data_IF_561070768338
#
_entry.id   IF_561070768338
#
_cell.length_a   1.000
_cell.length_b   1.000
_cell.length_c   1.000
_cell.angle_alpha   90.00
_cell.angle_beta   90.00
_cell.angle_gamma   90.00
#
_symmetry.space_group_name_H-M   'P 1'
#
loop_
_entity.id
_entity.type
_entity.pdbx_description
1 polymer ?
#
# COMPACT_ATOMS: atom_id res chain seq x y z
N UNK A 1 1.17 30.19 -0.24
CA UNK A 1 0.24 28.79 0.18
C UNK A 1 0.05 27.83 -1.35
N UNK A 2 -0.42 27.98 -2.30
CA UNK A 2 -0.28 27.15 -3.67
C UNK A 2 0.83 26.57 -3.89
N UNK A 3 2.45 27.09 -4.14
CA UNK A 3 2.85 26.66 -4.55
C UNK A 3 3.81 25.56 -3.06
N UNK A 4 3.89 25.73 -2.05
CA UNK A 4 3.95 24.79 -1.13
C UNK A 4 3.43 23.13 -1.15
N UNK A 5 1.73 23.24 -1.35
CA UNK A 5 0.97 22.35 -1.52
C UNK A 5 1.49 21.42 -2.79
N UNK A 6 1.30 22.21 -3.63
CA UNK A 6 2.19 21.43 -4.67
C UNK A 6 3.87 20.65 -4.92
N UNK A 7 4.56 21.58 -3.73
CA UNK A 7 5.70 20.51 -3.43
C UNK A 7 5.34 19.18 -2.95
N UNK A 8 4.59 19.18 -1.34
CA UNK A 8 4.34 18.01 -0.55
C UNK A 8 3.65 17.17 -1.46
N UNK A 9 2.42 17.21 -2.14
CA UNK A 9 1.80 16.30 -2.82
C UNK A 9 3.11 15.77 -3.68
N UNK A 10 4.04 16.36 -4.64
CA UNK A 10 4.90 16.14 -5.39
C UNK A 10 6.18 15.32 -5.06
N UNK A 11 6.28 15.29 -3.57
CA UNK A 11 7.06 14.79 -2.59
C UNK A 11 6.45 13.38 -2.22
N UNK A 12 5.14 13.21 -1.87
CA UNK A 12 4.56 11.93 -1.43
C UNK A 12 4.91 11.10 -2.60
N UNK A 13 4.35 11.66 -4.06
CA UNK A 13 4.68 11.01 -5.00
C UNK A 13 5.77 10.18 -5.14
N UNK A 14 6.58 10.89 -5.15
CA UNK A 14 8.48 10.38 -5.45
C UNK A 14 8.54 9.45 -4.67
N UNK A 15 8.51 9.65 -3.28
CA UNK A 15 8.59 8.84 -1.90
C UNK A 15 7.46 7.35 -2.24
N UNK A 16 6.26 7.31 -2.99
CA UNK A 16 5.75 5.87 -3.49
C UNK A 16 6.37 5.43 -4.19
N UNK A 17 6.95 6.23 -5.75
CA UNK A 17 7.38 5.21 -6.67
C UNK A 17 9.02 5.25 -6.38
N UNK A 18 9.46 5.77 -4.61
CA UNK A 18 11.10 5.60 -4.24
C UNK A 18 10.55 3.60 -3.79
N UNK A 19 9.69 3.85 -2.79
CA UNK A 19 9.04 2.56 -1.82
C UNK A 19 8.75 1.18 -3.68
N UNK A 20 8.17 1.91 -4.12
CA UNK A 20 7.91 1.12 -5.48
C UNK A 20 9.16 0.16 -5.89
N UNK A 21 10.32 1.27 -6.30
CA UNK A 21 11.64 0.83 -7.00
C UNK A 21 12.24 -0.42 -5.89
N UNK A 22 12.23 0.11 -4.43
CA UNK A 22 12.67 -0.92 -3.12
C UNK A 22 12.02 -1.89 -3.38
N UNK A 23 10.62 -2.41 -3.16
CA UNK A 23 9.97 -3.41 -3.18
C UNK A 23 10.50 -4.29 -4.30
N UNK A 24 9.94 -3.87 -5.50
CA UNK A 24 9.90 -4.73 -6.50
C UNK A 24 11.56 -5.68 -6.67
N UNK A 25 12.98 -4.72 -6.72
CA UNK A 25 14.23 -6.26 -6.62
C UNK A 25 14.35 -6.77 -5.38
N UNK A 26 13.87 -5.88 -3.96
CA UNK A 26 13.71 -7.31 -2.49
C UNK A 26 12.89 -8.41 -3.08
N UNK A 27 11.81 -7.98 -3.68
CA UNK A 27 10.62 -9.29 -3.48
C UNK A 27 11.29 -10.01 -4.76
N UNK A 28 11.92 -9.40 -5.41
CA UNK A 28 12.41 -10.37 -6.60
C UNK A 28 14.15 -11.22 -6.00
N UNK A 29 14.95 -10.23 -5.56
CA UNK A 29 15.48 -10.94 -5.23
C UNK A 29 15.40 -12.38 -4.21
N UNK A 30 14.54 -11.54 -3.12
CA UNK A 30 14.54 -12.63 -2.04
C UNK A 30 13.43 -14.01 -2.72
N UNK A 31 12.82 -13.84 -3.15
CA UNK A 31 12.13 -14.75 -3.39
C UNK A 31 13.12 -15.85 -4.49
N UNK A 32 13.62 -15.51 -5.36
CA UNK A 32 14.84 -16.39 -6.10
C UNK A 32 16.28 -16.54 -5.74
N UNK A 33 16.39 -16.41 -3.94
CA UNK A 33 17.17 -16.53 -3.07
C UNK A 33 18.50 -16.47 -3.85
N UNK A 34 18.64 -15.47 -4.67
CA UNK A 34 20.31 -14.62 -4.73
C UNK A 34 21.01 -14.29 -4.18
N UNK A 35 20.99 -14.23 -2.38
CA UNK A 35 21.87 -13.86 -2.01
C UNK A 35 22.09 -14.50 -0.64
N UNK A 36 23.06 -14.28 0.15
CA UNK A 36 23.31 -14.58 1.48
C UNK A 36 21.90 -14.35 2.43
N UNK A 37 22.06 -15.38 3.28
CA UNK A 37 21.32 -15.13 4.74
C UNK A 37 21.19 -13.87 5.51
N UNK A 38 22.22 -13.33 5.69
CA UNK A 38 22.18 -11.77 6.14
C UNK A 38 22.03 -10.90 5.32
N UNK A 39 22.42 -11.14 4.20
CA UNK A 39 22.21 -9.87 3.12
C UNK A 39 20.18 -9.73 2.80
N UNK A 40 20.05 -11.20 3.04
CA UNK A 40 18.02 -11.08 2.30
C UNK A 40 17.81 -10.27 3.37
N UNK A 41 18.23 -10.49 4.78
CA UNK A 41 17.73 -9.44 6.32
C UNK A 41 17.96 -8.17 5.69
N UNK A 42 18.86 -7.53 5.34
CA UNK A 42 19.18 -6.29 4.81
C UNK A 42 18.07 -5.96 3.85
N UNK A 43 17.96 -6.63 2.78
CA UNK A 43 17.06 -5.97 1.88
C UNK A 43 16.04 -6.38 2.02
N UNK A 44 15.20 -7.07 2.92
CA UNK A 44 13.90 -7.06 3.11
C UNK A 44 13.82 -6.04 4.51
N UNK A 45 14.68 -5.30 5.07
CA UNK A 45 14.33 -4.18 5.59
C UNK A 45 14.35 -2.83 5.03
N UNK A 46 14.98 -2.89 4.02
CA UNK A 46 15.41 -1.81 3.19
C UNK A 46 14.03 -0.98 2.63
N UNK A 47 12.70 -2.10 1.77
CA UNK A 47 11.17 -1.27 1.44
C UNK A 47 10.40 -0.97 2.82
N UNK A 48 10.39 -1.63 3.84
CA UNK A 48 10.18 -1.24 4.95
C UNK A 48 9.85 0.22 5.98
N UNK A 49 11.09 0.17 5.59
CA UNK A 49 12.27 1.84 5.84
C UNK A 49 11.81 2.96 4.76
N UNK A 50 11.63 2.48 3.91
CA UNK A 50 11.51 3.43 2.54
C UNK A 50 9.73 3.96 3.34
N UNK A 51 9.13 2.60 2.83
CA UNK A 51 7.53 2.72 3.55
C UNK A 51 7.07 3.74 4.70
N UNK A 52 7.81 3.63 5.60
CA UNK A 52 7.83 4.42 6.72
C UNK A 52 8.11 5.58 6.34
N UNK A 53 9.17 6.02 5.73
CA UNK A 53 9.14 7.50 5.01
C UNK A 53 7.86 8.03 4.16
N UNK A 54 7.70 7.28 3.67
CA UNK A 54 6.88 7.69 2.60
C UNK A 54 5.46 7.89 3.23
N UNK A 55 5.33 7.33 4.82
CA UNK A 55 3.52 7.65 5.96
C UNK A 55 4.11 9.00 6.08
N UNK A 56 5.27 8.68 6.83
CA UNK A 56 5.56 10.69 7.31
C UNK A 56 5.35 11.17 6.17
N UNK A 57 5.51 11.07 4.43
CA UNK A 57 5.24 12.42 3.52
C UNK A 57 4.06 12.59 3.26
N UNK A 58 2.99 11.22 3.36
CA UNK A 58 1.44 10.78 3.77
C UNK A 58 0.80 11.66 4.20
N UNK A 59 1.29 11.49 5.37
CA UNK A 59 0.40 12.04 6.43
C UNK A 59 0.85 13.58 6.19
N UNK A 60 1.69 14.18 6.08
CA UNK A 60 2.22 15.56 6.06
C UNK A 60 1.63 16.06 4.20
N UNK A 61 0.87 15.28 3.28
CA UNK A 61 0.29 15.66 2.62
C UNK A 61 -0.91 15.79 2.69
N UNK A 62 -1.89 14.87 3.60
CA UNK A 62 -2.97 14.95 3.95
C UNK A 62 -3.04 16.42 4.90
N UNK A 63 -2.42 16.81 5.93
CA UNK A 63 -2.95 17.99 6.59
C UNK A 63 -2.47 19.22 5.86
N UNK A 64 -2.29 19.19 4.62
CA UNK A 64 -2.49 20.51 3.48
C UNK A 64 -3.55 20.53 2.86
N UNK A 65 -4.45 19.16 3.17
CA UNK A 65 -5.61 19.15 1.81
C UNK A 65 -6.92 19.43 2.40
N UNK A 66 -7.24 20.17 1.26
CA UNK A 66 -9.39 20.52 1.32
C UNK A 66 -9.93 19.28 1.99
N UNK A 67 -10.97 19.78 3.15
CA UNK A 67 -11.57 18.70 4.06
C UNK A 67 -12.37 17.79 3.02
N UNK A 68 -12.77 18.26 1.68
CA UNK A 68 -13.70 16.82 0.90
C UNK A 68 -12.52 16.03 0.48
N UNK A 69 -10.98 16.72 0.31
CA UNK A 69 -10.49 15.52 -0.51
C UNK A 69 -9.87 14.65 0.72
N UNK A 70 -9.64 15.27 1.68
CA UNK A 70 -9.28 14.42 2.93
C UNK A 70 -10.69 13.47 3.18
N UNK A 71 -11.88 13.67 2.93
CA UNK A 71 -12.87 12.88 3.70
C UNK A 71 -12.49 11.85 2.28
N UNK A 72 -12.18 11.74 0.99
CA UNK A 72 -12.58 11.21 0.46
C UNK A 72 -11.54 10.08 0.24
N UNK A 73 -10.14 10.48 0.69
CA UNK A 73 -8.69 9.57 1.50
C UNK A 73 -9.77 8.49 1.96
N UNK A 74 -9.67 9.19 3.11
CA UNK A 74 -10.20 8.54 4.96
C UNK A 74 -11.45 7.66 4.19
N UNK A 75 -12.13 7.83 3.76
CA UNK A 75 -13.29 6.83 3.09
C UNK A 75 -12.79 5.72 2.02
N UNK A 76 -11.70 6.21 1.14
CA UNK A 76 -10.41 5.04 0.20
C UNK A 76 -9.93 3.92 1.05
N UNK A 77 -9.26 4.73 2.48
CA UNK A 77 -8.65 3.93 3.37
C UNK A 77 -9.59 2.98 3.78
N UNK A 78 -10.98 3.19 4.55
CA UNK A 78 -11.86 2.31 5.40
C UNK A 78 -12.20 1.17 4.39
N UNK A 79 -12.20 1.75 3.21
CA UNK A 79 -13.10 0.41 2.29
C UNK A 79 -11.92 -0.31 1.81
N UNK A 80 -10.63 0.19 1.53
CA UNK A 80 -9.82 -0.89 1.18
C UNK A 80 -9.13 -1.46 2.74
N UNK A 81 -9.36 -1.08 3.56
CA UNK A 81 -9.28 -1.90 4.44
C UNK A 81 -9.88 -2.79 5.20
N UNK A 82 -11.21 -2.67 4.98
CA UNK A 82 -12.19 -3.17 5.26
C UNK A 82 -12.32 -4.04 4.42
N UNK A 83 -12.17 -4.37 2.80
CA UNK A 83 -11.84 -5.42 1.99
C UNK A 83 -11.06 -6.34 2.30
N UNK A 84 -9.71 -5.82 2.53
CA UNK A 84 -8.70 -6.59 2.90
C UNK A 84 -8.58 -7.31 4.08
N UNK A 85 -8.97 -6.73 5.24
CA UNK A 85 -9.72 -7.47 6.22
C UNK A 85 -10.75 -8.72 6.14
N UNK A 86 -11.57 -8.10 4.98
CA UNK A 86 -12.62 -9.33 4.70
C UNK A 86 -11.62 -10.77 4.46
N UNK A 87 -11.12 -10.19 2.85
CA UNK A 87 -10.41 -10.90 2.25
C UNK A 87 -9.47 -12.02 3.02
N UNK A 88 -8.64 -11.35 3.93
CA UNK A 88 -7.88 -12.00 4.99
C UNK A 88 -8.72 -13.36 5.85
N UNK A 89 -10.02 -12.79 6.55
CA UNK A 89 -10.75 -13.70 7.31
C UNK A 89 -10.88 -14.77 6.30
N UNK A 90 -11.59 -14.47 5.06
CA UNK A 90 -12.33 -15.53 4.14
C UNK A 90 -10.78 -16.37 3.68
N UNK A 91 -9.70 -15.88 3.44
CA UNK A 91 -8.24 -16.91 3.17
C UNK A 91 -7.95 -17.63 4.20
N UNK A 92 -7.83 -17.32 5.39
CA UNK A 92 -7.78 -17.99 6.82
C UNK A 92 -9.13 -18.98 7.32
N UNK A 93 -10.58 -18.86 6.60
CA UNK A 93 -11.53 -19.69 7.04
C UNK A 93 -11.38 -21.06 5.71
N UNK A 94 -11.04 -20.92 4.04
CA UNK A 94 -10.53 -21.39 3.41
C UNK A 94 -9.32 -22.61 3.69
N UNK A 95 -8.45 -21.65 4.34
CA UNK A 95 -7.29 -22.49 4.66
C UNK A 95 -7.47 -23.61 5.67
N UNK A 96 -8.80 -23.84 7.15
CA UNK A 96 -9.33 -24.39 8.03
C UNK A 96 -9.99 -25.25 6.96
N UNK A 97 -10.72 -25.07 5.79
CA UNK A 97 -11.46 -26.39 4.89
C UNK A 97 -10.60 -26.74 4.30
N UNK A 98 -9.11 -26.58 4.00
CA UNK A 98 -8.31 -27.65 3.16
C UNK A 98 -8.58 -27.22 1.46
N UNK A 99 -9.08 -25.75 1.46
CA UNK A 99 -9.65 -25.30 0.27
C UNK A 99 -8.69 -24.23 -0.84
N UNK A 100 -7.57 -24.04 0.59
CA UNK A 100 -6.74 -22.55 0.29
C UNK A 100 -5.71 -22.95 -1.12
N UNK A 101 -5.66 -22.31 -1.88
CA UNK A 101 -4.17 -22.13 -3.25
C UNK A 101 -2.69 -21.22 -2.47
N UNK A 102 -2.25 -21.42 -1.66
CA UNK A 102 -1.28 -20.37 -1.97
C UNK A 102 -0.49 -19.92 -3.09
N UNK A 103 -0.45 -20.51 -3.98
CA UNK A 103 -0.09 -19.83 -5.44
C UNK A 103 -0.77 -18.44 -5.89
N UNK A 104 -2.26 -18.01 -5.46
CA UNK A 104 -3.07 -17.15 -5.89
C UNK A 104 -3.15 -16.20 -5.02
N UNK A 105 -3.47 -16.98 -3.39
CA UNK A 105 -3.33 -16.35 -2.57
C UNK A 105 -2.49 -16.13 -1.09
N UNK A 106 -0.98 -16.76 -1.75
CA UNK A 106 -0.32 -16.29 -0.65
C UNK A 106 0.21 -14.63 0.13
N UNK A 107 0.56 -15.17 1.27
CA UNK A 107 0.74 -13.17 1.84
C UNK A 107 1.48 -12.61 0.75
N UNK A 108 2.16 -12.33 -0.15
CA UNK A 108 2.74 -12.11 -0.91
C UNK A 108 2.02 -11.38 -2.10
N UNK A 109 1.28 -11.37 -1.81
CA UNK A 109 -0.31 -10.76 -3.25
C UNK A 109 -1.13 -9.86 -1.73
N UNK A 110 -0.90 -10.27 -1.02
CA UNK A 110 -2.06 -9.08 0.48
C UNK A 110 -1.87 -7.93 -0.41
N UNK A 111 -0.10 -7.36 -0.73
CA UNK A 111 -0.09 -6.07 -0.31
C UNK A 111 -0.57 -5.63 -2.08
N UNK A 112 -0.66 -6.22 -3.21
CA UNK A 112 -1.27 -6.00 -4.17
C UNK A 112 -2.89 -6.15 -3.93
N UNK A 113 -3.42 -6.58 -3.68
CA UNK A 113 -4.84 -6.15 -2.86
C UNK A 113 -5.45 -5.29 -2.35
N UNK A 114 -4.46 -4.65 -1.33
CA UNK A 114 -4.66 -3.80 -0.24
C UNK A 114 -4.97 -2.25 -1.21
N UNK A 115 -3.88 -2.51 -2.17
CA UNK A 115 -3.74 -1.09 -3.00
C UNK A 115 -4.80 -1.31 -4.22
N UNK A 116 -5.06 -2.29 -4.52
CA UNK A 116 -6.40 -2.74 -5.65
C UNK A 116 -7.87 -2.42 -4.93
N UNK A 117 -7.90 -2.56 -3.33
CA UNK A 117 -9.26 -2.32 -2.96
C UNK A 117 -9.29 -0.65 -2.43
N UNK A 118 -8.00 -0.24 -2.18
CA UNK A 118 -7.77 1.41 -2.26
C UNK A 118 -8.19 1.88 -3.25
N UNK A 119 -8.08 1.74 -4.30
CA UNK A 119 -7.94 2.48 -5.91
C UNK A 119 -9.95 2.04 -5.90
N UNK A 120 -10.36 1.22 -5.87
CA UNK A 120 -11.82 1.26 -5.68
C UNK A 120 -12.14 1.77 -4.72
N UNK A 121 -12.03 1.84 -3.66
CA UNK A 121 -12.54 3.20 -2.69
C UNK A 121 -12.47 4.24 -2.79
N UNK A 122 -11.71 4.68 -3.48
CA UNK A 122 -11.23 6.18 -3.53
C UNK A 122 -12.03 6.52 -5.12
N UNK A 123 -12.01 5.66 -6.03
CA UNK A 123 -12.81 5.92 -7.03
C UNK A 123 -14.37 5.94 -6.80
N UNK A 124 -15.05 5.32 -5.92
CA UNK A 124 -15.85 5.65 -5.39
C UNK A 124 -16.34 6.78 -4.65
N UNK A 125 -15.36 6.76 -3.80
CA UNK A 125 -15.56 8.03 -3.25
C UNK A 125 -15.32 9.65 -3.63
N UNK A 126 -14.16 9.89 -5.03
CA UNK A 126 -14.37 10.42 -5.67
C UNK A 126 -15.57 11.19 -6.23
N UNK A 127 -16.33 9.74 -7.05
CA UNK A 127 -17.41 10.00 -7.81
C UNK A 127 -18.61 10.27 -7.17
N UNK A 128 -18.46 10.22 -5.39
CA UNK A 128 -19.71 10.27 -4.73
C UNK A 128 -19.48 11.98 -4.22
N UNK A 129 -18.50 12.66 -4.61
CA UNK A 129 -18.00 13.78 -3.86
C UNK A 129 -17.69 14.72 -5.05
N UNK A 130 -17.76 14.41 -6.75
CA UNK A 130 -17.47 15.16 -7.68
C UNK A 130 -16.34 15.73 -7.53
N UNK A 131 -15.13 15.40 -6.84
CA UNK A 131 -14.04 15.84 -7.39
C UNK A 131 -12.99 14.70 -7.80
#
# INVERSE_FOLDING_TARGET
>A
MERSEKNVSRNSVIFALVYGATYLPAALLLKHQMVSKPLSLVIAIVPIATFAFYILKLIRAFSVMDEVKQRVQLEAVVIGFSLTAMLVMLLFLLELCGVSNPGWFGYGHLVGYCWIFYFIGWFISKKKYGV
#
